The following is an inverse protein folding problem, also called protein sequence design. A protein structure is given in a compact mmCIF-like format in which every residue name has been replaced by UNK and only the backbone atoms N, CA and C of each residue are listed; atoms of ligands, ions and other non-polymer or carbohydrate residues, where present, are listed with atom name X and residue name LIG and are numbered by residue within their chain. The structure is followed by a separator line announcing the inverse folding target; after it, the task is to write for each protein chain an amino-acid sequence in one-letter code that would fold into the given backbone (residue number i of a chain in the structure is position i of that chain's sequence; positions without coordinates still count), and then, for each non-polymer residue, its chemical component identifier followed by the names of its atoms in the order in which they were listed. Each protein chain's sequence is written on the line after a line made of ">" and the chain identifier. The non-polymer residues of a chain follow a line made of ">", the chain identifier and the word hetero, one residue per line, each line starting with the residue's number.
data_IF_010952219143
#
_entry.id   IF_010952219143
#
_cell.length_a   1.000
_cell.length_b   1.000
_cell.length_c   1.000
_cell.angle_alpha   90.00
_cell.angle_beta   90.00
_cell.angle_gamma   90.00
#
_symmetry.space_group_name_H-M   'P 1'
#
loop_
_entity.id
_entity.type
_entity.pdbx_description
1 polymer ?
#
# COMPACT_ATOMS: atom_id res chain seq x y z
N UNK A 1 -7.43 -15.62 7.89
CA UNK A 1 -7.99 -14.36 8.09
C UNK A 1 -7.63 -13.63 6.76
N UNK A 2 -8.37 -13.31 6.24
CA UNK A 2 -8.18 -12.68 4.72
C UNK A 2 -7.94 -10.92 4.89
N UNK A 3 -6.60 -10.75 5.42
CA UNK A 3 -6.27 -8.90 5.51
C UNK A 3 -6.30 -8.83 3.83
N UNK A 4 -7.09 -7.65 3.89
CA UNK A 4 -7.28 -7.08 2.76
C UNK A 4 -5.94 -6.69 1.73
N UNK A 5 -5.35 -7.05 1.00
CA UNK A 5 -4.39 -7.19 0.34
C UNK A 5 -4.58 -6.06 -0.20
N UNK A 6 -4.31 -4.97 0.23
CA UNK A 6 -4.20 -3.42 -0.41
C UNK A 6 -3.46 -3.69 -1.67
N UNK A 7 -3.86 -3.23 -3.00
CA UNK A 7 -3.22 -3.70 -4.45
C UNK A 7 -2.22 -2.68 -4.02
N UNK A 8 -0.98 -3.22 -4.68
CA UNK A 8 0.51 -2.91 -4.78
C UNK A 8 0.31 -0.96 -5.36
N UNK A 9 -0.81 -1.24 -6.39
CA UNK A 9 -1.34 0.17 -7.24
C UNK A 9 -1.76 0.95 -6.22
N UNK A 10 -2.95 0.53 -5.53
CA UNK A 10 -3.66 1.31 -4.72
C UNK A 10 -2.92 2.84 -3.88
N UNK A 11 -3.79 3.73 -4.14
CA UNK A 11 -3.49 4.71 -2.81
C UNK A 11 -3.04 3.87 -0.80
N UNK A 12 -2.04 4.92 -0.60
CA UNK A 12 -1.31 3.82 0.85
C UNK A 12 -2.58 4.39 1.77
N UNK A 13 -2.89 3.43 2.58
CA UNK A 13 -4.03 3.82 3.46
C UNK A 13 -3.54 4.49 4.94
N UNK A 14 -1.95 4.86 4.64
CA UNK A 14 -1.27 5.83 5.49
C UNK A 14 -1.18 7.19 5.34
N UNK A 15 -1.48 7.90 4.48
CA UNK A 15 -2.14 9.09 4.11
C UNK A 15 -1.32 9.69 3.25
N UNK A 16 -0.07 9.03 2.82
CA UNK A 16 0.98 9.96 1.97
C UNK A 16 0.75 10.35 0.89
N UNK A 17 -0.76 10.19 0.32
CA UNK A 17 -0.82 10.38 -1.06
C UNK A 17 -0.34 9.22 -2.38
N UNK A 18 1.43 8.77 -1.40
CA UNK A 18 1.54 7.62 -2.47
C UNK A 18 1.09 6.28 -2.67
N UNK A 19 1.08 5.50 -3.70
CA UNK A 19 0.84 4.31 -4.45
C UNK A 19 1.33 3.44 -2.98
N UNK A 20 0.57 2.14 -2.66
CA UNK A 20 1.07 1.36 -1.49
C UNK A 20 2.46 0.82 -1.62
N UNK A 21 3.20 0.17 -3.04
CA UNK A 21 3.88 0.03 -3.47
C UNK A 21 5.29 0.76 -3.45
N UNK A 22 5.05 2.05 -3.23
CA UNK A 22 6.04 3.04 -3.12
C UNK A 22 6.25 3.54 -1.50
N UNK A 23 5.34 3.01 -1.04
CA UNK A 23 5.43 3.94 0.50
C UNK A 23 4.95 2.42 1.71
N UNK A 24 4.51 2.45 2.28
CA UNK A 24 4.48 0.84 3.24
C UNK A 24 4.50 -0.45 2.56
N UNK A 25 4.07 -0.68 1.24
CA UNK A 25 4.55 -1.71 0.30
C UNK A 25 5.77 -1.42 -0.24
N UNK A 26 6.30 -0.73 0.00
CA UNK A 26 8.18 -1.04 -0.21
C UNK A 26 8.78 -1.48 -0.13
N UNK A 27 8.68 -3.40 -0.63
CA UNK A 27 9.50 -4.48 -0.26
C UNK A 27 11.29 -3.16 -1.15
N UNK A 28 12.09 -3.66 -0.56
CA UNK A 28 13.58 -3.01 -0.37
C UNK A 28 13.61 -3.86 -1.72
#
# INVERSE_FOLDING_TARGET
>A
RSEPKVGRNDPCPCGSGQKYKQCCGKLK
#
